data_IF_602828503787
#
_entry.id   IF_602828503787
#
_cell.length_a   1.000
_cell.length_b   1.000
_cell.length_c   1.000
_cell.angle_alpha   90.00
_cell.angle_beta   90.00
_cell.angle_gamma   90.00
#
_symmetry.space_group_name_H-M   'P 1'
#
loop_
_entity.id
_entity.type
_entity.pdbx_description
1 polymer ?
#
# COMPACT_ATOMS: atom_id res chain seq x y z
N UNK A 1 21.78 11.13 6.61
CA UNK A 1 20.63 9.71 7.46
C UNK A 1 20.59 8.93 6.66
N UNK A 2 21.08 7.43 7.36
CA UNK A 2 21.34 6.14 6.36
C UNK A 2 20.18 6.05 5.58
N UNK A 3 20.49 5.58 4.21
CA UNK A 3 19.68 5.49 3.32
C UNK A 3 19.01 4.17 3.37
N UNK A 4 17.96 3.70 3.59
CA UNK A 4 17.18 2.44 3.61
C UNK A 4 17.57 1.21 2.65
N UNK A 5 17.96 0.22 2.87
CA UNK A 5 18.30 -0.70 2.07
C UNK A 5 17.20 -0.92 0.99
N UNK A 6 17.20 -1.73 0.17
CA UNK A 6 15.25 -2.59 -0.51
C UNK A 6 15.10 -3.47 -0.46
N UNK A 7 13.60 -3.00 -0.51
CA UNK A 7 13.14 -3.94 0.82
C UNK A 7 11.29 -4.27 0.18
N UNK A 8 10.89 -5.30 1.06
CA UNK A 8 9.63 -5.80 0.56
C UNK A 8 8.94 -6.16 1.80
N UNK A 9 7.90 -5.37 2.24
CA UNK A 9 6.86 -5.27 3.44
C UNK A 9 5.65 -6.22 2.87
N UNK A 10 5.59 -7.36 3.52
CA UNK A 10 4.91 -8.60 4.05
C UNK A 10 3.82 -7.92 4.68
N UNK A 11 2.53 -8.25 4.65
CA UNK A 11 1.22 -7.90 5.68
C UNK A 11 0.52 -8.83 5.76
N UNK A 12 0.38 -9.87 6.44
CA UNK A 12 -0.32 -10.80 6.84
C UNK A 12 -1.67 -10.57 7.50
N UNK A 13 -2.67 -10.62 7.00
CA UNK A 13 -3.93 -10.62 6.96
C UNK A 13 -4.42 -8.62 6.13
N UNK A 14 -3.55 -9.14 4.81
CA UNK A 14 -3.19 -7.59 4.20
C UNK A 14 -4.97 -7.60 3.73
N UNK A 15 -5.89 -7.93 3.36
CA UNK A 15 -7.70 -7.65 3.18
C UNK A 15 -8.03 -6.70 4.86
N UNK A 16 -7.44 -7.26 5.76
CA UNK A 16 -8.04 -6.48 7.12
C UNK A 16 -8.07 -5.15 7.66
N UNK A 17 -9.24 -4.71 7.95
CA UNK A 17 -9.60 -3.19 8.62
C UNK A 17 -8.25 -2.62 8.67
N UNK A 18 -7.51 -3.37 9.86
CA UNK A 18 -6.45 -2.58 10.15
C UNK A 18 -5.46 -2.22 9.25
N UNK A 19 -5.41 -3.21 7.83
CA UNK A 19 -4.34 -2.83 6.68
C UNK A 19 -4.72 -1.51 6.38
N UNK A 20 -6.17 -1.60 5.51
CA UNK A 20 -6.83 -0.13 5.06
C UNK A 20 -6.38 1.46 5.88
N UNK A 21 -7.04 0.85 6.87
CA UNK A 21 -7.34 2.14 7.69
C UNK A 21 -5.65 2.39 8.54
N UNK A 22 -4.87 2.03 8.62
CA UNK A 22 -3.36 2.89 9.52
C UNK A 22 -2.25 2.03 8.67
N UNK A 23 -2.12 0.68 7.87
CA UNK A 23 -0.53 0.71 7.43
C UNK A 23 -0.87 1.18 6.12
N UNK A 24 -1.58 0.81 5.01
CA UNK A 24 -1.34 1.59 3.97
C UNK A 24 -1.03 3.15 3.92
N UNK A 25 -2.35 3.61 4.49
CA UNK A 25 -1.64 5.32 4.97
C UNK A 25 -0.91 5.52 5.37
N UNK A 26 -0.05 5.05 6.35
CA UNK A 26 1.61 5.05 7.29
C UNK A 26 2.47 5.09 5.91
N UNK A 27 2.20 3.80 5.50
CA UNK A 27 2.90 3.70 3.76
C UNK A 27 2.96 4.68 2.62
N UNK A 28 2.08 5.39 2.37
CA UNK A 28 1.55 6.23 1.65
C UNK A 28 2.34 7.62 1.89
N UNK A 29 2.43 8.05 3.64
CA UNK A 29 2.98 9.17 4.34
C UNK A 29 4.52 9.02 4.02
N UNK A 30 5.09 7.73 3.81
CA UNK A 30 6.02 7.54 3.84
C UNK A 30 6.74 7.85 2.45
N UNK A 31 6.03 7.67 1.68
CA UNK A 31 5.97 7.33 0.45
C UNK A 31 6.57 9.29 -0.19
N UNK A 32 5.29 9.50 0.50
CA UNK A 32 4.98 11.22 0.31
C UNK A 32 6.09 11.98 0.35
N UNK A 33 6.55 11.53 1.92
CA UNK A 33 7.99 11.95 2.29
C UNK A 33 9.23 11.81 1.74
N UNK A 34 9.60 11.12 0.62
CA UNK A 34 10.63 10.52 0.12
C UNK A 34 11.59 9.57 0.94
N UNK A 35 10.56 8.66 2.03
CA UNK A 35 11.72 7.89 2.78
C UNK A 35 11.45 6.53 3.10
N UNK A 36 10.75 6.36 1.40
CA UNK A 36 11.05 4.65 0.91
C UNK A 36 12.57 4.83 0.52
N UNK A 37 12.62 3.62 -0.06
CA UNK A 37 14.39 3.12 -0.69
C UNK A 37 13.65 3.07 -2.35
N UNK A 38 14.60 3.23 -3.29
CA UNK A 38 14.16 3.22 -4.11
C UNK A 38 13.41 1.75 -4.80
N UNK A 39 13.90 0.63 -4.77
CA UNK A 39 13.01 -0.81 -4.70
C UNK A 39 12.41 -0.75 -3.39
N UNK A 40 11.47 -0.47 -3.71
CA UNK A 40 10.10 -0.66 -2.71
C UNK A 40 9.10 -1.38 -3.02
N UNK A 41 8.47 -2.73 -2.41
CA UNK A 41 6.89 -2.68 -2.35
C UNK A 41 6.65 -3.56 -0.99
N UNK A 42 5.15 -3.16 -1.52
CA UNK A 42 4.29 -3.87 -0.40
C UNK A 42 3.26 -4.95 -0.90
N UNK A 43 3.81 -6.34 -0.12
CA UNK A 43 2.72 -7.78 -0.50
C UNK A 43 1.44 -7.54 0.80
N UNK A 44 0.44 -7.36 0.60
CA UNK A 44 -0.64 -7.79 1.55
C UNK A 44 -0.90 -8.73 1.02
N UNK A 45 -1.31 -9.91 2.09
CA UNK A 45 -1.13 -11.79 2.39
C UNK A 45 -2.82 -12.02 2.74
N UNK A 46 -3.40 -12.44 2.36
CA UNK A 46 -4.61 -13.12 2.98
C UNK A 46 -5.53 -13.96 2.26
N UNK A 47 -7.02 -14.57 2.87
CA UNK A 47 -7.70 -15.31 2.07
C UNK A 47 -8.68 -14.83 1.28
N UNK A 48 -8.94 -13.65 1.21
CA UNK A 48 -10.20 -13.21 0.15
C UNK A 48 -8.90 -13.09 -1.26
N UNK A 49 -9.76 -13.54 -2.21
CA UNK A 49 -9.80 -13.74 -3.92
C UNK A 49 -9.61 -12.21 -4.47
N UNK A 50 -8.43 -11.37 -4.21
CA UNK A 50 -8.06 -10.33 -4.58
C UNK A 50 -7.45 -10.50 -6.52
N UNK A 51 -7.45 -9.71 -7.49
CA UNK A 51 -6.00 -9.17 -8.17
C UNK A 51 -5.66 -8.52 -7.61
N UNK A 52 -4.56 -8.28 -7.92
CA UNK A 52 -3.77 -6.91 -7.87
C UNK A 52 -4.62 -5.39 -8.02
N UNK A 53 -5.25 -5.24 -9.15
CA UNK A 53 -6.01 -4.25 -9.32
C UNK A 53 -7.35 -3.95 -8.28
N UNK A 54 -7.95 -4.76 -7.77
CA UNK A 54 -9.23 -5.14 -7.18
C UNK A 54 -8.49 -4.57 -5.80
N UNK A 55 -7.39 -5.18 -5.34
CA UNK A 55 -6.79 -4.53 -4.26
C UNK A 55 -6.52 -3.09 -3.90
N UNK A 56 -5.71 -2.89 -4.82
CA UNK A 56 -5.26 -1.43 -5.24
C UNK A 56 -6.45 -0.56 -5.35
N UNK A 57 -7.55 -1.23 -6.02
CA UNK A 57 -8.54 -0.29 -6.19
C UNK A 57 -8.93 0.05 -4.48
N UNK A 58 -9.41 -1.24 -3.57
CA UNK A 58 -9.66 -1.15 -2.29
C UNK A 58 -8.51 -0.36 -1.17
N UNK A 59 -7.45 -0.47 -1.26
CA UNK A 59 -6.56 0.12 -0.34
C UNK A 59 -5.61 1.54 -0.98
N UNK A 60 -6.11 1.90 -1.77
CA UNK A 60 -5.34 2.29 -2.29
C UNK A 60 -6.94 3.97 -3.16
N UNK A 61 -7.43 3.77 -4.41
CA UNK A 61 -7.94 4.63 -5.19
C UNK A 61 -9.12 4.65 -4.30
N UNK A 62 -9.91 3.44 -3.60
CA UNK A 62 -11.23 3.63 -3.05
C UNK A 62 -10.93 3.74 -1.17
N UNK A 63 -9.27 4.17 -0.82
CA UNK A 63 -9.13 4.02 0.50
C UNK A 63 -9.58 5.72 1.26
N UNK A 64 -10.31 6.03 1.80
CA UNK A 64 -10.79 7.49 2.28
C UNK A 64 -9.71 7.80 3.27
N UNK A 65 -9.09 6.40 3.82
CA UNK A 65 -7.77 6.53 4.88
C UNK A 65 -6.31 7.27 4.43
N UNK A 66 -6.48 7.51 3.15
CA UNK A 66 -5.09 7.40 2.52
C UNK A 66 -4.36 9.05 2.39
N UNK A 67 -5.05 10.12 2.31
CA UNK A 67 -5.13 11.34 2.47
C UNK A 67 -5.98 12.15 3.35
N UNK A 68 -5.57 12.41 4.54
CA UNK A 68 -6.21 12.90 5.66
C UNK A 68 -7.49 14.25 5.04
N UNK A 69 -6.64 15.05 4.74
CA UNK A 69 -7.38 16.44 4.50
C UNK A 69 -6.80 17.07 3.30
N UNK A 70 -5.58 16.40 2.59
CA UNK A 70 -4.77 17.31 1.17
C UNK A 70 -5.37 16.68 0.18
N UNK A 71 -5.59 17.49 -0.87
CA UNK A 71 -6.07 16.50 -2.44
C UNK A 71 -5.16 16.11 -2.82
N UNK A 72 -4.83 14.53 -2.95
CA UNK A 72 -4.39 13.54 -3.98
C UNK A 72 -4.56 13.65 -5.23
N UNK A 73 -3.35 14.25 -6.18
CA UNK A 73 -3.55 14.32 -6.99
C UNK A 73 -3.43 12.49 -8.28
N UNK A 74 -4.42 12.00 -9.20
CA UNK A 74 -4.33 11.29 -9.95
C UNK A 74 -3.04 9.94 -10.33
N UNK A 75 -1.72 11.05 -10.56
CA UNK A 75 -0.61 10.77 -10.69
C UNK A 75 -0.14 10.04 -9.69
N UNK A 76 -0.34 11.14 -8.51
CA UNK A 76 0.58 10.60 -7.10
C UNK A 76 -0.34 9.11 -6.83
N UNK A 77 -1.33 8.66 -6.67
CA UNK A 77 -1.87 7.94 -6.82
C UNK A 77 -1.86 6.30 -7.61
N UNK A 78 -1.70 6.90 -8.63
CA UNK A 78 -1.76 5.48 -9.74
C UNK A 78 0.13 5.13 -9.41
N UNK A 79 0.98 6.16 -8.94
CA UNK A 79 2.31 5.60 -8.70
C UNK A 79 2.74 5.21 -7.52
N UNK A 80 1.72 5.59 -6.62
CA UNK A 80 1.66 5.09 -5.10
C UNK A 80 1.34 3.17 -5.16
N UNK A 81 0.07 3.38 -6.20
CA UNK A 81 -0.15 2.08 -6.59
C UNK A 81 0.42 0.80 -6.94
N UNK A 82 1.53 1.16 -7.78
CA UNK A 82 2.31 0.30 -8.60
C UNK A 82 3.29 -0.41 -7.31
N UNK A 83 3.39 0.12 -6.05
CA UNK A 83 4.28 -0.47 -5.37
C UNK A 83 3.33 -1.48 -4.34
N UNK A 84 2.07 -1.70 -4.49
CA UNK A 84 0.96 -2.13 -3.81
C UNK A 84 0.70 -3.64 -5.18
N UNK A 85 0.77 -4.60 -3.94
CA UNK A 85 0.66 -6.19 -4.43
C UNK A 85 -0.02 -6.82 -3.76
N UNK A 86 -1.04 -7.76 -3.82
CA UNK A 86 -1.68 -8.55 -3.25
C UNK A 86 -1.33 -10.17 -3.60
N UNK A 87 -1.17 -11.53 -2.63
CA UNK A 87 -1.40 -12.80 -2.85
C UNK A 87 -2.35 -13.97 -2.08
N UNK A 88 -3.74 -13.79 -2.47
CA UNK A 88 -4.71 -14.87 -1.75
C UNK A 88 -4.28 -15.91 -1.70
N UNK A 89 -3.65 -16.41 -0.61
CA UNK A 89 -3.05 -17.74 0.00
C UNK A 89 -4.63 -18.40 0.82
N UNK A 90 -4.59 -19.53 0.27
CA UNK A 90 -5.58 -20.69 1.19
C UNK A 90 -4.68 -21.35 2.03
N UNK A 91 -5.18 -21.51 3.45
CA UNK A 91 -4.19 -21.84 4.48
C UNK A 91 -5.33 -23.15 5.04
#
# INVERSE_FOLDING_TARGET
MKKTDDQVLVIFGGSGDLTKRKLIPAVFNLYKGGLLPKCYAVVGVGRTEYSDEEYRKSVVFENEHLSGSEKLTEAELNSFSELIYYQSVDT
#
